data_IF_352172381182
#
_entry.id   IF_352172381182
#
_cell.length_a   1.000
_cell.length_b   1.000
_cell.length_c   1.000
_cell.angle_alpha   90.00
_cell.angle_beta   90.00
_cell.angle_gamma   90.00
#
_symmetry.space_group_name_H-M   'P 1'
#
loop_
_entity.id
_entity.type
_entity.pdbx_description
1 polymer ?
#
# COMPACT_ATOMS: atom_id res chain seq x y z
N UNK A 1 -60.93 -24.74 5.86
CA UNK A 1 -62.06 -23.96 5.89
C UNK A 1 -61.34 -22.76 6.90
N UNK A 2 -61.92 -21.62 6.35
CA UNK A 2 -61.14 -20.12 6.72
C UNK A 2 -61.97 -20.43 8.24
N UNK A 3 -60.98 -19.64 9.42
CA UNK A 3 -61.20 -19.35 10.65
C UNK A 3 -62.91 -18.86 10.92
N UNK A 4 -63.23 -18.17 9.70
CA UNK A 4 -64.70 -17.10 9.81
C UNK A 4 -65.60 -18.11 9.07
N UNK A 5 -65.48 -18.81 8.09
CA UNK A 5 -66.45 -20.21 8.33
C UNK A 5 -66.30 -21.31 8.90
N UNK A 6 -65.69 -21.55 9.83
CA UNK A 6 -65.74 -22.44 10.81
C UNK A 6 -66.33 -21.82 12.32
N UNK A 7 -66.59 -20.56 12.34
CA UNK A 7 -67.06 -19.30 13.32
C UNK A 7 -68.28 -19.53 12.59
N UNK A 8 -68.95 -19.08 11.51
CA UNK A 8 -70.16 -19.08 11.18
C UNK A 8 -70.90 -19.94 11.43
N UNK A 9 -70.25 -21.75 10.51
CA UNK A 9 -70.72 -22.66 11.14
C UNK A 9 -71.15 -23.17 12.18
N UNK A 10 -70.53 -22.69 13.70
CA UNK A 10 -70.39 -23.37 14.59
C UNK A 10 -71.61 -22.40 15.15
N UNK A 11 -71.98 -21.17 14.85
CA UNK A 11 -73.15 -20.39 15.28
C UNK A 11 -74.01 -20.60 14.93
N UNK A 12 -74.68 -21.24 13.73
CA UNK A 12 -75.42 -21.58 12.76
C UNK A 12 -75.79 -22.75 13.38
N UNK A 13 -74.77 -24.03 13.93
CA UNK A 13 -75.09 -25.21 14.02
C UNK A 13 -75.62 -25.10 15.46
N UNK A 14 -75.17 -23.99 16.83
CA UNK A 14 -75.39 -23.83 17.92
C UNK A 14 -77.29 -23.07 17.70
N UNK A 15 -77.48 -22.53 17.23
CA UNK A 15 -78.65 -21.76 16.81
C UNK A 15 -79.47 -22.51 16.35
N UNK A 16 -79.17 -23.52 15.49
CA UNK A 16 -80.28 -24.78 14.30
C UNK A 16 -80.51 -25.13 15.54
N UNK A 17 -79.91 -25.91 16.44
CA UNK A 17 -80.00 -26.53 17.87
C UNK A 17 -80.73 -25.36 18.76
N UNK A 18 -80.36 -24.55 19.31
CA UNK A 18 -81.67 -23.83 19.94
C UNK A 18 -83.03 -23.55 19.69
N UNK A 19 -83.06 -23.62 18.51
CA UNK A 19 -84.55 -23.01 17.56
C UNK A 19 -85.04 -24.24 17.38
N UNK A 20 -84.64 -25.35 17.38
CA UNK A 20 -84.79 -26.91 17.54
C UNK A 20 -85.69 -26.92 18.24
N UNK A 21 -84.39 -27.01 19.69
CA UNK A 21 -85.46 -27.10 21.26
C UNK A 21 -86.30 -26.14 21.61
N UNK A 22 -86.42 -24.83 21.42
CA UNK A 22 -87.50 -24.20 21.58
C UNK A 22 -88.55 -24.47 21.11
N UNK A 23 -88.96 -24.88 19.97
CA UNK A 23 -89.99 -25.59 18.88
C UNK A 23 -90.67 -26.81 20.10
N UNK A 24 -89.80 -27.56 20.50
CA UNK A 24 -90.49 -28.38 21.82
C UNK A 24 -91.24 -27.61 22.77
N UNK A 25 -90.74 -27.08 23.30
CA UNK A 25 -90.80 -26.24 24.28
C UNK A 25 -92.26 -25.61 24.06
N UNK A 26 -92.50 -24.57 22.69
CA UNK A 26 -93.66 -24.27 22.04
C UNK A 26 -95.04 -24.96 22.46
N UNK A 27 -94.78 -26.42 22.56
CA UNK A 27 -95.82 -26.87 22.70
C UNK A 27 -96.47 -27.16 24.55
N UNK A 28 -95.49 -27.48 25.56
CA UNK A 28 -95.68 -27.17 26.67
C UNK A 28 -95.94 -25.83 27.07
N UNK A 29 -95.29 -25.23 26.78
CA UNK A 29 -95.72 -23.33 27.46
C UNK A 29 -95.26 -22.54 26.63
N UNK A 30 -96.55 -21.78 26.09
CA UNK A 30 -96.22 -20.31 25.27
C UNK A 30 -95.38 -19.34 26.32
N UNK A 31 -95.60 -19.08 27.20
CA UNK A 31 -94.52 -18.03 27.99
C UNK A 31 -93.07 -18.55 27.91
N UNK A 32 -93.39 -19.38 28.05
CA UNK A 32 -91.30 -20.16 28.13
C UNK A 32 -90.88 -19.96 26.80
N UNK A 33 -91.96 -19.76 25.59
CA UNK A 33 -91.16 -20.22 23.97
C UNK A 33 -90.90 -18.61 23.61
N UNK A 34 -91.90 -17.70 24.47
CA UNK A 34 -91.78 -16.42 23.96
C UNK A 34 -90.04 -15.82 24.52
N UNK A 35 -89.95 -16.24 25.73
CA UNK A 35 -88.63 -16.10 26.68
C UNK A 35 -87.14 -16.46 25.92
N UNK A 36 -87.46 -17.57 25.33
CA UNK A 36 -86.46 -18.48 24.93
C UNK A 36 -85.88 -17.57 23.61
N UNK A 37 -86.95 -17.48 22.46
CA UNK A 37 -87.02 -16.55 21.01
C UNK A 37 -86.30 -14.91 21.44
N UNK A 38 -86.48 -14.70 22.64
CA UNK A 38 -85.98 -13.23 23.01
C UNK A 38 -84.56 -13.47 23.38
N UNK A 39 -84.21 -14.76 23.80
CA UNK A 39 -82.66 -15.33 24.15
C UNK A 39 -82.01 -15.40 22.72
N UNK A 40 -82.50 -16.12 22.25
CA UNK A 40 -82.15 -16.46 20.71
C UNK A 40 -81.53 -15.54 19.58
N UNK A 41 -82.42 -14.27 19.84
CA UNK A 41 -82.73 -13.04 19.02
C UNK A 41 -81.33 -12.53 19.80
N UNK A 42 -81.49 -12.17 20.69
CA UNK A 42 -79.80 -11.65 21.77
C UNK A 42 -78.80 -11.78 21.12
N UNK A 43 -78.37 -13.47 21.38
CA UNK A 43 -77.79 -14.52 21.09
C UNK A 43 -77.32 -14.29 19.94
N UNK A 44 -78.06 -14.09 18.38
CA UNK A 44 -77.84 -13.58 17.18
C UNK A 44 -77.19 -12.18 17.08
N UNK A 45 -77.68 -11.00 17.50
CA UNK A 45 -77.40 -9.67 18.23
C UNK A 45 -75.40 -10.02 18.63
N UNK A 46 -75.07 -10.54 19.78
CA UNK A 46 -73.87 -10.63 19.80
C UNK A 46 -73.30 -11.08 19.06
N UNK A 47 -73.36 -12.22 18.81
CA UNK A 47 -72.53 -13.27 17.20
C UNK A 47 -72.09 -12.47 16.63
N UNK A 48 -73.42 -11.94 16.13
CA UNK A 48 -72.83 -10.87 14.76
C UNK A 48 -72.37 -9.78 14.78
N UNK A 49 -72.67 -8.93 16.47
CA UNK A 49 -71.13 -7.93 16.91
C UNK A 49 -70.23 -8.59 16.64
N UNK A 50 -69.72 -9.57 17.50
CA UNK A 50 -68.64 -10.50 17.99
C UNK A 50 -67.74 -10.73 16.11
N UNK A 51 -68.36 -11.16 15.48
CA UNK A 51 -68.04 -11.43 14.27
C UNK A 51 -67.21 -10.24 13.57
N UNK A 52 -68.12 -8.94 13.63
CA UNK A 52 -67.83 -7.92 13.03
C UNK A 52 -67.07 -7.20 13.70
N UNK A 53 -66.64 -7.02 14.91
CA UNK A 53 -65.83 -6.29 15.88
C UNK A 53 -64.17 -7.17 15.74
N UNK A 54 -64.49 -8.82 15.60
CA UNK A 54 -62.83 -9.66 15.98
C UNK A 54 -62.32 -10.39 14.70
N UNK A 55 -63.55 -10.76 13.94
CA UNK A 55 -63.42 -11.86 13.28
C UNK A 55 -62.58 -11.22 11.41
N UNK A 56 -63.69 -10.08 11.15
CA UNK A 56 -63.71 -9.56 10.19
C UNK A 56 -62.15 -8.42 9.73
N UNK A 57 -61.64 -7.79 10.94
CA UNK A 57 -60.44 -7.06 10.84
C UNK A 57 -59.56 -7.88 11.06
N UNK A 58 -59.42 -9.08 11.70
CA UNK A 58 -58.13 -9.69 11.77
C UNK A 58 -57.71 -10.58 10.28
N UNK A 59 -58.33 -10.65 9.16
CA UNK A 59 -58.77 -10.83 7.97
C UNK A 59 -57.73 -9.66 7.42
N UNK A 60 -58.01 -8.49 7.54
CA UNK A 60 -57.57 -7.68 6.92
C UNK A 60 -55.75 -7.28 7.23
N UNK A 61 -55.58 -8.32 8.45
CA UNK A 61 -53.90 -7.92 8.97
C UNK A 61 -53.18 -8.87 8.41
N UNK A 62 -54.02 -9.97 8.36
CA UNK A 62 -53.58 -11.40 7.52
C UNK A 62 -53.40 -10.81 6.12
N UNK A 63 -53.90 -10.07 5.26
CA UNK A 63 -53.73 -9.53 4.03
C UNK A 63 -52.43 -8.26 4.61
N UNK A 64 -52.00 -7.93 5.08
CA UNK A 64 -50.98 -7.34 5.74
C UNK A 64 -49.74 -8.16 5.88
N UNK A 65 -49.51 -9.55 6.56
CA UNK A 65 -48.61 -10.79 6.70
C UNK A 65 -48.45 -10.95 5.05
N UNK A 66 -49.31 -10.76 4.28
CA UNK A 66 -49.16 -11.03 2.78
C UNK A 66 -48.56 -9.95 2.13
N UNK A 67 -48.32 -8.69 2.49
CA UNK A 67 -47.60 -7.65 1.85
C UNK A 67 -46.45 -7.69 2.40
N UNK A 68 -46.28 -8.14 3.41
CA UNK A 68 -45.01 -8.30 4.02
C UNK A 68 -43.55 -9.75 3.69
N UNK A 69 -44.41 -10.30 2.95
CA UNK A 69 -43.92 -11.54 2.22
C UNK A 69 -43.63 -11.21 1.27
N UNK A 70 -44.34 -10.29 0.48
CA UNK A 70 -44.10 -9.72 -1.00
C UNK A 70 -43.07 -8.27 -1.28
N UNK A 71 -42.42 -8.05 0.39
CA UNK A 71 -41.22 -6.82 0.84
C UNK A 71 -42.10 -5.79 0.35
N UNK A 72 -43.21 -5.62 0.64
CA UNK A 72 -43.55 -4.15 0.91
C UNK A 72 -44.10 -3.72 1.79
N UNK A 73 -42.85 -2.99 2.41
CA UNK A 73 -42.97 -2.21 4.11
C UNK A 73 -44.16 -0.65 3.81
N UNK A 74 -44.89 -0.33 2.46
CA UNK A 74 -45.53 0.96 2.22
C UNK A 74 -46.96 0.93 3.18
N UNK A 75 -47.40 -0.37 3.28
CA UNK A 75 -48.60 -0.49 3.95
C UNK A 75 -48.79 -0.67 5.27
N UNK A 76 -49.56 0.49 5.73
CA UNK A 76 -50.18 0.53 7.22
C UNK A 76 -51.70 0.78 6.96
N UNK A 77 -51.95 0.25 8.28
CA UNK A 77 -53.28 -0.08 8.57
C UNK A 77 -53.88 1.26 9.32
N UNK A 78 -55.09 1.49 9.45
CA UNK A 78 -55.58 2.51 9.91
C UNK A 78 -56.46 2.30 11.16
N UNK A 79 -56.39 2.48 12.55
CA UNK A 79 -57.69 2.48 13.29
C UNK A 79 -58.77 2.34 13.17
N UNK A 80 -59.21 0.93 13.44
CA UNK A 80 -60.63 0.47 13.29
C UNK A 80 -61.49 0.94 14.66
N UNK A 81 -61.02 1.62 15.89
CA UNK A 81 -61.55 2.36 17.11
C UNK A 81 -61.91 0.46 18.01
N UNK A 82 -61.83 -0.23 17.62
CA UNK A 82 -61.94 -1.55 19.01
C UNK A 82 -60.86 -1.81 18.92
N UNK A 83 -60.82 -1.51 20.59
CA UNK A 83 -59.86 -1.70 21.62
C UNK A 83 -58.59 -2.68 21.34
N UNK A 84 -58.88 -3.94 20.79
CA UNK A 84 -58.34 -5.17 20.59
C UNK A 84 -57.46 -5.21 19.20
N UNK A 85 -58.03 -4.77 18.58
CA UNK A 85 -57.78 -4.81 17.43
C UNK A 85 -56.70 -3.56 17.03
N UNK A 86 -56.80 -2.40 17.50
CA UNK A 86 -56.23 -1.34 17.47
C UNK A 86 -55.14 -1.92 17.90
N UNK A 87 -54.82 -1.95 18.95
CA UNK A 87 -53.38 -2.76 19.60
C UNK A 87 -52.66 -3.82 18.55
N UNK A 88 -53.79 -4.39 17.78
CA UNK A 88 -52.87 -5.04 17.21
C UNK A 88 -52.26 -4.31 15.52
N UNK A 89 -52.35 -3.57 15.38
CA UNK A 89 -52.46 -2.56 14.68
C UNK A 89 -51.51 -1.91 14.37
N UNK A 90 -51.39 -1.46 16.31
CA UNK A 90 -50.17 -0.68 16.26
C UNK A 90 -48.91 -1.93 16.30
N UNK A 91 -49.16 -2.79 17.16
CA UNK A 91 -47.97 -3.91 16.98
C UNK A 91 -47.67 -3.70 15.67
N UNK A 92 -48.26 -3.57 14.45
CA UNK A 92 -47.90 -4.55 13.26
C UNK A 92 -47.10 -2.70 12.14
N UNK A 93 -47.68 -2.20 12.88
CA UNK A 93 -47.39 -0.56 12.26
C UNK A 93 -45.60 0.27 12.90
N UNK A 94 -45.57 -1.02 14.34
CA UNK A 94 -44.42 -0.51 14.56
C UNK A 94 -43.63 -1.55 14.37
N UNK A 95 -43.80 -2.29 13.90
CA UNK A 95 -42.58 -3.62 13.02
C UNK A 95 -42.66 -3.31 12.11
N UNK A 96 -43.66 -2.83 10.90
CA UNK A 96 -43.26 -2.28 9.31
C UNK A 96 -42.21 -0.85 9.41
N UNK A 97 -42.54 -0.14 10.37
CA UNK A 97 -41.59 1.12 10.36
C UNK A 97 -40.34 0.91 10.93
N UNK A 98 -40.20 -0.41 12.08
CA UNK A 98 -39.36 -1.19 12.49
C UNK A 98 -38.25 -1.43 11.30
N UNK A 99 -38.83 -2.00 9.94
CA UNK A 99 -38.28 -3.49 8.88
C UNK A 99 -37.70 -2.28 8.26
N UNK A 100 -38.90 -1.16 7.57
CA UNK A 100 -38.35 -0.38 6.95
C UNK A 100 -37.29 0.71 7.37
N UNK A 101 -37.34 1.06 8.62
CA UNK A 101 -35.86 1.51 9.42
C UNK A 101 -34.35 0.95 8.84
N UNK A 102 -34.75 -0.37 9.60
CA UNK A 102 -33.64 -1.22 9.36
C UNK A 102 -33.21 -1.05 7.57
N UNK A 103 -33.92 -1.52 7.01
CA UNK A 103 -33.46 -1.80 5.22
C UNK A 103 -33.16 -0.85 5.12
N UNK A 104 -33.57 0.63 5.22
CA UNK A 104 -32.85 1.96 5.19
C UNK A 104 -31.59 2.24 5.34
N UNK A 105 -31.47 1.83 6.75
CA UNK A 105 -30.23 1.95 7.35
C UNK A 105 -29.52 0.90 6.50
N UNK A 106 -29.67 -0.06 6.58
CA UNK A 106 -28.71 -1.04 5.89
C UNK A 106 -28.47 -1.12 4.21
N UNK A 107 -29.51 -0.26 3.70
CA UNK A 107 -29.28 0.46 2.27
C UNK A 107 -27.88 1.41 2.29
N UNK A 108 -28.28 2.49 3.39
CA UNK A 108 -27.44 3.54 3.52
C UNK A 108 -25.94 3.03 3.89
N UNK A 109 -25.78 2.28 4.52
CA UNK A 109 -24.35 1.59 5.38
C UNK A 109 -23.68 0.97 3.97
N UNK A 110 -24.80 0.03 2.93
CA UNK A 110 -24.05 -0.51 1.90
C UNK A 110 -23.61 0.40 0.77
N UNK A 111 -24.25 1.26 0.47
CA UNK A 111 -23.95 2.29 -0.34
C UNK A 111 -23.06 3.12 0.23
N UNK A 112 -22.53 3.43 1.25
CA UNK A 112 -21.74 4.33 1.88
C UNK A 112 -20.50 3.86 1.52
N UNK A 113 -20.24 2.21 1.60
CA UNK A 113 -19.01 0.99 1.71
C UNK A 113 -19.16 1.14 0.39
N UNK A 114 -19.92 1.02 -0.41
CA UNK A 114 -19.63 1.29 -1.89
C UNK A 114 -18.86 2.34 -2.55
N UNK A 115 -18.98 3.55 -2.34
CA UNK A 115 -19.14 4.61 -2.49
C UNK A 115 -17.40 4.60 -1.82
N UNK A 116 -17.11 4.37 -0.63
CA UNK A 116 -16.09 4.46 0.34
C UNK A 116 -14.57 3.80 -0.78
N UNK A 117 -14.84 2.61 -1.18
CA UNK A 117 -14.33 1.29 -1.84
C UNK A 117 -13.84 1.78 -3.44
N UNK A 118 -15.11 2.27 -4.07
CA UNK A 118 -14.78 3.28 -5.23
C UNK A 118 -14.16 4.77 -5.42
N UNK A 119 -14.34 5.18 -3.94
CA UNK A 119 -13.57 6.60 -4.29
C UNK A 119 -12.04 6.43 -3.72
N UNK A 120 -11.96 5.13 -2.92
CA UNK A 120 -10.36 4.55 -2.51
C UNK A 120 -9.19 5.07 -3.17
N UNK A 121 -8.15 5.83 -2.92
CA UNK A 121 -6.96 6.32 -3.42
C UNK A 121 -5.88 5.21 -3.69
N UNK A 122 -6.37 3.81 -2.74
CA UNK A 122 -5.85 2.42 -3.25
C UNK A 122 -6.60 1.94 -3.88
N UNK A 123 -6.01 0.72 -4.80
CA UNK A 123 -6.54 -0.19 -5.68
C UNK A 123 -7.03 -1.37 -5.12
N UNK A 124 -8.08 -1.29 -4.81
CA UNK A 124 -8.13 -2.85 -4.44
C UNK A 124 -9.22 -3.91 -5.52
N UNK A 125 -8.88 -4.82 -5.40
CA UNK A 125 -9.09 -6.33 -6.08
C UNK A 125 -9.79 -7.31 -4.71
N UNK A 126 -11.00 -8.08 -5.07
CA UNK A 126 -11.71 -8.85 -4.29
C UNK A 126 -12.26 -10.08 -5.66
N UNK A 127 -11.46 -11.37 -4.39
CA UNK A 127 -12.00 -12.53 -4.95
C UNK A 127 -12.95 -13.58 -4.56
N UNK A 128 -13.43 -14.26 -5.08
CA UNK A 128 -14.51 -14.90 -4.94
C UNK A 128 -13.79 -16.59 -4.19
N UNK A 129 -14.58 -17.31 -3.44
CA UNK A 129 -14.32 -18.37 -3.03
C UNK A 129 -13.31 -19.88 -4.04
N UNK A 130 -13.61 -19.24 -5.16
CA UNK A 130 -12.95 -20.32 -6.13
C UNK A 130 -12.00 -19.53 -6.27
N UNK A 131 -11.54 -18.34 -6.49
CA UNK A 131 -10.26 -17.30 -6.41
C UNK A 131 -10.40 -16.36 -7.61
N UNK A 132 -11.56 -16.29 -8.55
CA UNK A 132 -11.99 -15.70 -9.51
C UNK A 132 -11.91 -13.87 -8.94
N UNK A 133 -11.64 -13.07 -9.89
CA UNK A 133 -12.47 -11.88 -9.47
C UNK A 133 -13.76 -11.61 -9.58
N UNK A 134 -14.12 -11.05 -8.39
CA UNK A 134 -15.21 -10.85 -7.87
C UNK A 134 -15.52 -9.74 -8.30
N UNK A 135 -15.08 -8.72 -7.92
CA UNK A 135 -14.78 -7.59 -7.93
C UNK A 135 -13.24 -6.54 -8.03
N UNK A 136 -13.66 -5.31 -8.80
CA UNK A 136 -12.52 -4.29 -8.52
C UNK A 136 -13.05 -2.83 -8.50
N UNK A 137 -11.76 -1.81 -7.45
CA UNK A 137 -12.49 -0.62 -7.84
C UNK A 137 -11.60 -0.20 -8.68
N UNK A 138 -12.30 1.29 -9.28
CA UNK A 138 -11.61 2.19 -10.21
C UNK A 138 -10.35 2.30 -10.13
N UNK A 139 -9.79 2.33 -9.02
CA UNK A 139 -7.96 2.35 -8.95
C UNK A 139 -7.27 1.18 -9.05
N UNK A 140 -8.26 -0.01 -9.39
CA UNK A 140 -7.48 -1.59 -8.96
C UNK A 140 -7.34 -1.96 -10.80
N UNK A 141 -8.56 -0.95 -11.73
CA UNK A 141 -8.76 -0.97 -12.93
C UNK A 141 -7.88 -0.11 -13.65
N UNK A 142 -7.43 1.13 -13.34
CA UNK A 142 -6.14 1.96 -13.47
C UNK A 142 -4.77 1.31 -13.45
N UNK A 143 -4.54 0.65 -11.81
CA UNK A 143 -2.99 0.21 -12.25
C UNK A 143 -3.35 -1.20 -12.52
N UNK A 144 -4.27 -2.04 -12.93
CA UNK A 144 -4.19 -3.39 -13.98
C UNK A 144 -4.05 -3.22 -15.45
N UNK A 145 -4.73 -1.88 -15.71
CA UNK A 145 -4.67 -1.29 -17.38
C UNK A 145 -5.93 -2.19 -17.92
N UNK A 146 -6.87 -2.54 -16.73
CA UNK A 146 -7.95 -3.44 -17.73
C UNK A 146 -9.24 -2.77 -17.30
N UNK A 147 -10.04 -3.26 -18.71
CA UNK A 147 -11.66 -2.47 -18.52
C UNK A 147 -12.60 -3.38 -18.10
N UNK A 148 -13.41 -2.85 -17.20
CA UNK A 148 -14.45 -3.73 -16.11
C UNK A 148 -15.32 -4.58 -16.31
N UNK A 149 -15.46 -4.79 -18.12
CA UNK A 149 -16.07 -5.75 -18.68
C UNK A 149 -15.45 -7.25 -18.81
N UNK A 150 -13.49 -7.06 -19.01
CA UNK A 150 -13.16 -8.05 -19.19
C UNK A 150 -12.25 -8.92 -17.86
N UNK A 151 -12.53 -7.97 -16.46
CA UNK A 151 -11.78 -8.69 -15.51
C UNK A 151 -13.03 -9.55 -14.46
N UNK A 152 -14.14 -9.40 -14.89
CA UNK A 152 -15.06 -10.62 -14.02
C UNK A 152 -14.67 -11.96 -14.23
N UNK A 153 -14.81 -12.57 -13.55
CA UNK A 153 -14.77 -14.28 -13.23
C UNK A 153 -14.09 -14.80 -14.06
N UNK A 154 -12.44 -14.28 -14.16
CA UNK A 154 -11.51 -14.85 -15.21
C UNK A 154 -10.26 -15.53 -13.78
N UNK A 155 -9.44 -16.36 -14.13
CA UNK A 155 -8.68 -16.62 -13.15
C UNK A 155 -7.20 -15.76 -13.12
N UNK A 156 -6.68 -15.82 -12.30
CA UNK A 156 -5.46 -14.67 -12.38
C UNK A 156 -4.17 -15.03 -13.73
N UNK A 157 -4.54 -16.61 -13.94
CA UNK A 157 -3.46 -16.77 -15.22
C UNK A 157 -3.34 -16.24 -16.57
N UNK A 158 -5.26 -15.65 -16.74
CA UNK A 158 -5.13 -15.07 -17.62
C UNK A 158 -4.86 -13.86 -18.05
N UNK A 159 -4.12 -13.20 -17.22
CA UNK A 159 -4.04 -12.36 -17.21
C UNK A 159 -2.14 -12.04 -17.08
N UNK A 160 -2.00 -11.30 -17.84
CA UNK A 160 -0.23 -11.35 -18.56
C UNK A 160 0.38 -10.08 -17.83
N UNK A 161 -0.64 -9.28 -17.21
CA UNK A 161 0.06 -8.00 -16.69
C UNK A 161 1.12 -8.62 -15.59
N UNK A 162 2.12 -7.70 -14.97
CA UNK A 162 3.17 -7.90 -13.86
C UNK A 162 2.63 -7.92 -12.55
N UNK A 163 0.91 -6.83 -12.13
CA UNK A 163 0.85 -7.09 -11.00
C UNK A 163 -0.08 -8.29 -10.90
N UNK A 164 -0.44 -9.09 -12.15
CA UNK A 164 -1.59 -10.29 -11.28
C UNK A 164 -0.29 -11.47 -11.59
N UNK A 165 0.52 -11.37 -12.35
CA UNK A 165 1.92 -12.52 -11.65
C UNK A 165 2.32 -12.56 -10.02
N UNK A 166 2.42 -10.94 -9.67
CA UNK A 166 3.06 -10.90 -8.53
C UNK A 166 1.58 -11.52 -7.16
N UNK A 167 0.03 -10.93 -7.71
CA UNK A 167 -0.90 -11.52 -7.17
C UNK A 167 -0.59 -13.05 -7.16
N UNK A 168 -0.34 -14.19 -7.69
CA UNK A 168 -0.40 -15.47 -7.97
C UNK A 168 0.72 -15.81 -7.08
N UNK A 169 1.77 -14.87 -6.59
CA UNK A 169 2.72 -15.90 -6.20
C UNK A 169 2.43 -15.46 -4.92
N UNK A 170 1.81 -14.07 -4.23
CA UNK A 170 1.42 -13.79 -3.17
C UNK A 170 1.03 -15.16 -2.11
N UNK A 171 1.17 -14.91 -1.22
CA UNK A 171 0.34 -16.14 0.10
C UNK A 171 0.00 -15.35 0.96
N UNK A 172 -1.63 -15.48 1.46
CA UNK A 172 -2.31 -14.58 2.12
C UNK A 172 -1.53 -13.59 3.46
N UNK A 173 -1.90 -12.46 3.49
CA UNK A 173 -0.75 -11.72 4.67
C UNK A 173 0.65 -11.25 4.00
N UNK A 174 1.22 -11.67 3.61
CA UNK A 174 2.58 -11.22 2.32
C UNK A 174 1.78 -9.81 1.89
N UNK A 175 3.37 -8.93 1.20
CA UNK A 175 2.78 -7.65 0.94
C UNK A 175 4.62 -8.01 -0.22
N UNK A 176 4.31 -7.76 -1.50
CA UNK A 176 5.29 -7.03 -2.53
C UNK A 176 5.50 -5.81 -2.92
N UNK A 177 6.74 -5.56 -3.13
CA UNK A 177 6.75 -4.08 -4.02
C UNK A 177 7.40 -4.53 -5.47
N UNK A 178 6.43 -3.86 -6.74
CA UNK A 178 6.94 -3.68 -8.09
C UNK A 178 7.17 -2.44 -8.67
N UNK A 179 8.64 -2.02 -9.09
CA UNK A 179 8.28 -1.33 -10.18
C UNK A 179 7.35 -0.94 -11.55
N UNK A 180 6.70 -0.59 -12.15
CA UNK A 180 5.94 -0.59 -13.09
C UNK A 180 6.73 0.57 -14.39
N UNK A 181 7.06 0.29 -15.43
CA UNK A 181 7.57 0.76 -16.66
C UNK A 181 7.81 2.10 -16.35
N UNK A 182 8.68 2.83 -15.81
CA UNK A 182 8.41 4.28 -15.29
C UNK A 182 9.14 4.26 -14.35
N UNK A 183 8.98 5.33 -13.23
CA UNK A 183 9.68 5.91 -11.56
C UNK A 183 7.97 5.26 -10.87
N UNK A 184 7.16 4.57 -11.51
CA UNK A 184 6.11 4.04 -10.40
C UNK A 184 6.20 2.89 -9.83
N UNK A 185 6.39 3.13 -7.89
CA UNK A 185 6.75 1.71 -7.48
C UNK A 185 5.72 1.48 -6.45
N UNK A 186 4.90 0.05 -6.81
CA UNK A 186 3.25 -0.38 -6.81
C UNK A 186 3.74 -1.40 -5.02
N UNK A 187 3.17 -1.55 -4.20
CA UNK A 187 2.81 -1.91 -3.16
C UNK A 187 2.02 -2.73 -3.10
N UNK A 188 1.89 -4.23 -3.51
CA UNK A 188 0.56 -5.36 -3.47
C UNK A 188 0.34 -6.02 -2.04
N UNK A 189 -0.65 -6.00 -1.44
CA UNK A 189 -0.80 -7.20 -0.06
C UNK A 189 -1.85 -7.58 -0.61
N UNK A 190 -1.45 -8.85 -0.22
CA UNK A 190 -2.79 -10.05 -0.20
C UNK A 190 -3.53 -10.37 0.95
N UNK A 191 -4.42 -9.97 1.66
CA UNK A 191 -4.95 -10.23 2.78
C UNK A 191 -6.36 -11.08 2.86
N UNK A 192 -7.08 -11.15 3.80
CA UNK A 192 -8.14 -11.96 3.70
C UNK A 192 -9.38 -11.88 4.31
N UNK A 193 -10.19 -12.28 3.67
CA UNK A 193 -11.83 -12.12 5.05
C UNK A 193 -12.64 -13.39 4.93
N UNK A 194 -13.71 -13.59 6.08
CA UNK A 194 -14.37 -14.53 5.53
C UNK A 194 -15.95 -13.64 5.28
N UNK A 195 -16.34 -14.37 4.38
CA UNK A 195 -17.93 -14.57 3.82
C UNK A 195 -18.65 -15.71 3.70
N UNK A 196 -19.84 -15.70 4.14
CA UNK A 196 -20.52 -16.39 4.89
C UNK A 196 -20.14 -17.86 5.26
N UNK A 197 -18.81 -17.84 5.84
CA UNK A 197 -18.22 -18.87 6.42
C UNK A 197 -16.62 -19.43 5.47
N UNK A 198 -16.71 -18.96 4.42
CA UNK A 198 -15.75 -19.18 3.33
C UNK A 198 -14.59 -18.17 3.56
N UNK A 199 -13.05 -18.22 3.32
CA UNK A 199 -11.90 -16.95 3.09
C UNK A 199 -12.01 -17.34 2.17
N UNK A 200 -12.21 -15.62 1.63
CA UNK A 200 -12.28 -15.20 0.91
C UNK A 200 -10.91 -14.33 0.48
N UNK A 201 -10.38 -13.95 -0.42
CA UNK A 201 -8.74 -13.19 -0.35
C UNK A 201 -9.14 -11.87 -0.95
N UNK A 202 -8.54 -10.41 -0.66
CA UNK A 202 -8.28 -9.72 -1.33
C UNK A 202 -7.22 -8.95 -1.65
N UNK A 203 -7.11 -7.91 -2.40
CA UNK A 203 -5.81 -7.34 -2.39
C UNK A 203 -5.75 -6.20 -2.71
N UNK A 204 -4.34 -5.42 -2.20
CA UNK A 204 -4.80 -3.95 -2.07
C UNK A 204 -3.35 -3.75 -2.85
N UNK A 205 -3.34 -2.75 -3.69
CA UNK A 205 -2.57 -2.12 -4.62
C UNK A 205 -2.45 -0.44 -4.19
N UNK A 206 -1.03 -0.04 -3.73
CA UNK A 206 -0.53 1.13 -3.43
C UNK A 206 0.24 2.00 -4.13
N UNK A 207 0.31 2.67 -4.28
CA UNK A 207 0.93 3.70 -4.80
C UNK A 207 2.68 4.07 -3.72
N UNK A 208 3.66 3.58 -4.10
CA UNK A 208 4.46 4.68 -2.91
C UNK A 208 5.09 5.22 -3.89
N UNK A 209 4.54 6.57 -3.46
CA UNK A 209 5.11 8.08 -4.04
C UNK A 209 6.57 8.12 -3.72
N UNK A 210 7.32 9.01 -4.30
CA UNK A 210 8.63 9.79 -3.99
C UNK A 210 8.77 10.39 -3.22
N UNK A 211 7.26 10.82 -2.42
CA UNK A 211 7.75 11.60 -1.40
C UNK A 211 7.50 10.83 0.26
N UNK A 212 6.97 9.67 -0.39
CA UNK A 212 7.17 8.66 0.68
C UNK A 212 8.48 7.84 1.00
N UNK A 213 8.58 7.53 -0.29
CA UNK A 213 10.67 7.45 -0.28
C UNK A 213 11.39 8.37 0.36
N UNK A 214 11.13 9.98 -0.52
CA UNK A 214 11.81 10.55 0.88
C UNK A 214 11.63 11.25 2.10
N UNK A 215 10.62 11.06 2.61
CA UNK A 215 10.50 10.87 3.80
C UNK A 215 11.31 9.62 4.49
N UNK A 216 11.06 8.62 4.35
CA UNK A 216 11.22 7.49 4.95
C UNK A 216 12.81 7.95 4.98
N UNK A 217 13.53 8.44 3.36
CA UNK A 217 15.07 8.47 3.60
C UNK A 217 15.73 10.10 4.32
N UNK A 218 14.58 10.49 4.31
CA UNK A 218 15.08 11.80 5.50
C UNK A 218 14.71 11.44 7.23
N UNK A 219 13.76 10.39 7.07
CA UNK A 219 13.28 9.97 8.84
C UNK A 219 14.71 9.54 9.12
N UNK A 220 15.07 8.31 8.52
CA UNK A 220 16.18 7.72 8.56
C UNK A 220 17.78 8.28 8.57
N UNK A 221 17.94 8.84 7.52
CA UNK A 221 18.81 10.25 7.86
C UNK A 221 19.17 11.06 8.72
N UNK A 222 17.79 11.45 9.53
CA UNK A 222 17.93 12.36 11.24
C UNK A 222 19.10 10.90 11.93
N UNK A 223 18.22 9.53 11.75
CA UNK A 223 18.60 9.03 13.00
C UNK A 223 19.96 8.20 12.78
N UNK A 224 20.74 8.17 11.60
CA UNK A 224 21.54 7.74 10.86
C UNK A 224 22.89 8.89 11.15
N UNK A 225 22.42 10.19 11.28
CA UNK A 225 23.21 11.61 11.62
C UNK A 225 23.31 11.64 12.74
N UNK A 226 22.57 11.14 14.11
CA UNK A 226 22.60 11.21 15.56
C UNK A 226 23.52 9.78 15.62
N UNK A 227 23.53 8.52 15.16
CA UNK A 227 23.96 7.58 15.59
C UNK A 227 26.08 7.85 15.06
N UNK A 228 25.74 8.65 13.93
CA UNK A 228 27.37 8.48 13.50
C UNK A 228 28.28 9.83 14.10
N UNK A 229 27.44 10.96 14.59
CA UNK A 229 27.80 11.57 15.77
C UNK A 229 28.39 10.49 16.99
N UNK A 230 27.30 10.39 17.80
CA UNK A 230 27.64 9.25 18.64
C UNK A 230 28.85 7.86 18.37
N UNK A 231 29.02 7.80 17.35
CA UNK A 231 30.00 6.79 17.42
C UNK A 231 31.29 7.55 17.13
N UNK A 232 31.04 8.81 16.39
CA UNK A 232 32.39 8.68 15.80
C UNK A 232 33.01 10.20 17.52
N UNK A 233 32.21 10.44 18.31
CA UNK A 233 32.44 10.67 19.79
C UNK A 233 33.10 9.70 20.60
N UNK A 234 32.38 8.51 20.58
CA UNK A 234 32.68 7.05 20.92
C UNK A 234 34.24 6.83 20.98
N UNK A 235 34.34 6.95 19.59
CA UNK A 235 35.97 6.19 18.94
C UNK A 235 36.69 7.05 19.16
N UNK A 236 36.39 8.76 19.43
CA UNK A 236 37.82 9.51 19.29
C UNK A 236 38.08 9.37 21.10
N UNK A 237 37.32 9.34 21.92
CA UNK A 237 37.50 9.14 23.34
C UNK A 237 37.87 7.71 23.58
N UNK A 238 37.97 6.86 22.79
CA UNK A 238 38.83 5.23 22.69
C UNK A 238 39.86 5.22 21.49
N UNK A 239 39.74 6.19 21.00
CA UNK A 239 41.40 6.49 20.19
C UNK A 239 42.10 6.79 21.22
N UNK A 240 41.57 8.40 21.84
CA UNK A 240 43.04 9.08 22.95
C UNK A 240 43.12 8.18 24.00
N UNK A 241 42.64 7.20 24.28
CA UNK A 241 43.00 6.51 25.78
C UNK A 241 43.73 5.20 25.24
N UNK A 242 43.63 4.58 23.70
CA UNK A 242 44.44 3.74 23.32
C UNK A 242 45.74 4.47 23.16
N UNK A 243 45.80 5.62 22.57
CA UNK A 243 47.52 6.66 21.88
C UNK A 243 47.40 6.71 23.59
N UNK A 244 46.89 7.40 24.46
CA UNK A 244 47.84 7.71 25.68
C UNK A 244 48.55 6.12 26.06
N UNK A 245 47.43 4.96 26.13
CA UNK A 245 48.20 3.77 26.71
C UNK A 245 49.21 3.30 25.51
N UNK A 246 49.83 3.44 24.37
CA UNK A 246 50.23 3.08 23.60
C UNK A 246 52.12 4.03 23.92
N UNK A 247 51.54 5.55 24.28
CA UNK A 247 52.48 6.32 24.78
C UNK A 247 53.64 5.62 25.62
N UNK A 248 52.88 5.24 26.88
CA UNK A 248 52.93 4.86 28.21
C UNK A 248 54.01 3.29 28.07
N UNK A 249 53.62 2.48 27.23
CA UNK A 249 54.03 1.39 26.81
C UNK A 249 55.86 0.81 26.59
N UNK A 250 56.33 0.38 26.88
CA UNK A 250 57.81 -0.44 26.61
C UNK A 250 58.03 -0.47 25.45
N UNK A 251 59.13 0.15 24.73
CA UNK A 251 59.29 -0.56 23.34
C UNK A 251 58.98 -1.66 22.92
N UNK A 252 59.84 -2.58 23.77
CA UNK A 252 59.43 -4.02 23.68
C UNK A 252 58.25 -4.95 23.72
N UNK A 253 56.96 -3.69 24.16
CA UNK A 253 55.66 -4.54 24.45
C UNK A 253 54.62 -5.09 24.02
N UNK A 254 54.80 -6.53 23.92
CA UNK A 254 53.87 -7.13 22.76
C UNK A 254 52.71 -6.39 22.86
N UNK A 255 52.01 -5.96 23.84
CA UNK A 255 50.56 -5.49 23.54
C UNK A 255 50.50 -3.93 22.41
N UNK A 256 51.72 -3.59 22.04
CA UNK A 256 51.95 -2.09 21.27
C UNK A 256 51.52 -2.85 19.94
N UNK A 257 51.96 -4.16 19.27
CA UNK A 257 51.14 -4.22 18.17
C UNK A 257 49.25 -4.00 17.60
N UNK A 258 49.17 -5.14 18.99
CA UNK A 258 47.51 -5.05 18.81
C UNK A 258 47.09 -3.77 19.68
N UNK A 259 47.34 -2.50 19.67
CA UNK A 259 47.18 -1.10 20.59
C UNK A 259 46.89 -0.33 18.86
N UNK A 260 48.23 -0.92 17.85
CA UNK A 260 47.69 0.21 17.00
C UNK A 260 46.94 -0.71 15.84
N UNK A 261 46.62 -1.73 15.74
CA UNK A 261 45.79 -2.50 14.99
C UNK A 261 44.35 -1.83 15.95
N UNK A 262 43.76 -1.64 17.13
CA UNK A 262 42.95 -1.22 17.55
C UNK A 262 42.55 -0.40 17.07
N UNK A 263 43.62 1.11 17.16
CA UNK A 263 43.62 2.39 16.04
C UNK A 263 43.13 2.24 15.14
N UNK A 264 43.77 1.67 14.17
CA UNK A 264 43.79 1.79 12.78
C UNK A 264 42.58 1.35 12.52
N UNK A 265 41.74 0.47 13.42
CA UNK A 265 40.62 -0.36 13.29
C UNK A 265 39.30 0.78 13.75
N UNK A 266 39.60 1.55 14.54
CA UNK A 266 38.68 2.75 14.95
C UNK A 266 38.53 3.78 14.06
N UNK A 267 40.09 4.43 13.47
CA UNK A 267 39.81 4.91 12.51
C UNK A 267 38.96 4.60 10.97
N UNK A 268 39.12 3.83 10.54
CA UNK A 268 38.52 3.14 9.35
C UNK A 268 36.82 3.06 9.69
N UNK A 269 36.64 2.50 11.20
CA UNK A 269 34.66 2.71 11.54
C UNK A 269 34.26 4.31 11.91
N UNK A 270 35.30 5.34 12.13
CA UNK A 270 35.03 6.66 12.05
C UNK A 270 34.95 7.09 10.40
N UNK A 271 35.39 6.66 9.86
CA UNK A 271 35.89 7.27 8.17
C UNK A 271 34.27 6.32 7.68
N UNK A 272 34.21 5.29 7.77
CA UNK A 272 32.76 4.69 7.31
C UNK A 272 31.78 5.69 7.93
N UNK A 273 31.28 5.66 9.07
CA UNK A 273 30.21 6.15 9.51
C UNK A 273 30.42 7.38 8.67
N UNK A 274 31.08 8.59 8.57
CA UNK A 274 31.21 9.77 8.37
C UNK A 274 30.92 9.73 6.37
N UNK A 275 31.38 8.54 6.09
CA UNK A 275 31.06 8.25 4.69
C UNK A 275 29.75 8.00 4.14
N UNK A 276 28.82 7.25 4.76
CA UNK A 276 28.10 6.72 5.05
C UNK A 276 26.96 7.69 5.44
N UNK A 277 26.94 8.65 6.51
CA UNK A 277 26.33 9.92 6.85
C UNK A 277 26.46 11.01 5.48
N UNK A 278 27.46 11.06 4.82
CA UNK A 278 27.43 12.15 3.82
C UNK A 278 26.52 11.57 2.35
N UNK A 279 26.60 10.20 2.07
CA UNK A 279 25.58 9.61 0.92
C UNK A 279 23.93 9.88 1.87
N UNK A 280 23.55 9.86 2.95
CA UNK A 280 22.51 10.04 3.36
C UNK A 280 22.18 11.45 3.04
N UNK A 281 22.79 12.15 3.56
CA UNK A 281 22.99 13.65 3.65
C UNK A 281 22.88 14.36 2.41
N UNK A 282 23.07 14.04 1.16
CA UNK A 282 22.99 14.59 -0.27
C UNK A 282 22.12 15.79 -0.29
N UNK A 283 22.31 16.84 -0.05
CA UNK A 283 21.37 18.36 -0.38
C UNK A 283 21.01 18.38 -1.84
N UNK A 284 19.91 18.86 -2.13
CA UNK A 284 19.45 19.18 -3.23
C UNK A 284 20.51 20.13 -3.82
N UNK A 285 20.96 20.09 -5.51
CA UNK A 285 22.23 20.90 -6.02
C UNK A 285 21.77 22.29 -6.05
N UNK A 286 22.60 22.76 -5.70
CA UNK A 286 22.62 24.67 -5.99
C UNK A 286 22.82 24.97 -7.13
N UNK A 287 22.54 24.27 -8.10
CA UNK A 287 22.76 24.91 -9.93
C UNK A 287 23.58 26.14 -10.07
N UNK A 288 24.25 26.21 -10.86
CA UNK A 288 24.67 27.40 -11.47
C UNK A 288 25.25 27.57 -12.49
N UNK A 289 25.76 28.58 -13.37
CA UNK A 289 26.89 28.04 -14.56
C UNK A 289 28.01 27.98 -14.15
N UNK A 290 28.71 27.05 -14.47
CA UNK A 290 30.10 26.27 -14.18
C UNK A 290 30.68 25.90 -15.38
N UNK A 291 32.08 26.39 -15.31
CA UNK A 291 32.71 25.44 -16.42
C UNK A 291 33.49 24.81 -16.05
N UNK A 292 33.06 23.54 -17.06
CA UNK A 292 33.33 22.28 -16.23
C UNK A 292 35.21 22.25 -17.09
N UNK A 293 36.01 22.75 -18.51
CA UNK A 293 36.97 22.69 -17.97
C UNK A 293 38.16 23.65 -16.98
N UNK A 294 37.56 24.70 -16.46
CA UNK A 294 38.32 25.30 -15.21
C UNK A 294 38.13 23.83 -14.00
N UNK A 295 36.78 23.55 -13.72
CA UNK A 295 37.05 22.60 -12.72
C UNK A 295 37.54 21.12 -13.10
N UNK A 296 37.70 20.49 -14.20
CA UNK A 296 38.45 19.43 -14.56
C UNK A 296 40.09 19.81 -14.24
N UNK A 297 40.27 20.95 -14.90
CA UNK A 297 41.93 21.13 -14.34
C UNK A 297 42.09 21.43 -13.08
N UNK A 298 41.32 21.72 -12.13
CA UNK A 298 41.00 22.18 -10.43
C UNK A 298 41.17 20.53 -10.01
N UNK A 299 40.60 19.67 -10.51
CA UNK A 299 40.71 17.96 -9.70
C UNK A 299 42.10 17.10 -10.42
N UNK A 300 41.89 17.39 -11.74
CA UNK A 300 43.10 16.94 -12.22
C UNK A 300 44.64 17.15 -11.22
N UNK A 301 44.71 18.11 -11.23
CA UNK A 301 45.93 19.09 -10.41
C UNK A 301 45.77 18.58 -8.95
N UNK A 302 44.36 18.85 -8.63
CA UNK A 302 44.90 18.12 -6.59
C UNK A 302 44.39 16.65 -6.84
N UNK A 303 44.82 15.46 -7.94
CA UNK A 303 44.32 14.13 -8.01
C UNK A 303 46.19 13.49 -8.33
N UNK A 304 47.11 14.97 -8.66
CA UNK A 304 47.77 14.59 -9.85
C UNK A 304 49.12 13.83 -9.00
N UNK A 305 49.13 14.12 -7.13
CA UNK A 305 49.93 13.84 -6.35
C UNK A 305 49.75 12.21 -6.03
N UNK A 306 48.33 11.99 -5.75
CA UNK A 306 48.06 10.60 -5.52
C UNK A 306 48.44 9.80 -6.57
N UNK A 307 48.28 10.22 -7.83
CA UNK A 307 48.34 9.50 -9.32
C UNK A 307 49.98 8.84 -9.36
N UNK A 308 50.65 10.56 -8.91
CA UNK A 308 52.21 9.89 -8.80
C UNK A 308 52.53 8.98 -7.75
N UNK A 309 51.94 8.79 -6.26
CA UNK A 309 52.28 8.15 -5.76
C UNK A 309 52.11 6.65 -6.02
N UNK A 310 50.63 6.94 -6.95
CA UNK A 310 50.37 5.04 -7.41
C UNK A 310 51.40 4.56 -8.84
N UNK A 311 52.22 6.15 -9.71
CA UNK A 311 52.91 5.40 -10.58
C UNK A 311 52.11 5.52 -11.73
N UNK A 312 50.86 6.09 -11.76
CA UNK A 312 49.76 5.97 -12.37
C UNK A 312 50.09 7.71 -13.90
N UNK A 313 49.66 7.50 -14.78
CA UNK A 313 50.05 8.75 -15.61
C UNK A 313 48.25 9.33 -15.87
N UNK A 314 48.14 10.77 -15.29
CA UNK A 314 46.70 10.82 -15.46
C UNK A 314 46.90 11.71 -16.62
N UNK A 315 46.02 11.91 -17.91
CA UNK A 315 45.75 12.99 -19.18
C UNK A 315 44.55 13.43 -18.94
N UNK A 316 44.94 14.70 -19.23
CA UNK A 316 43.96 15.82 -19.56
C UNK A 316 43.62 16.36 -20.98
N UNK A 317 42.54 15.79 -21.28
CA UNK A 317 42.04 16.35 -22.80
C UNK A 317 40.82 17.02 -22.62
N UNK A 318 40.65 18.39 -22.92
CA UNK A 318 39.25 19.30 -22.78
C UNK A 318 39.21 20.12 -24.02
N UNK A 319 37.93 20.54 -24.28
CA UNK A 319 37.92 21.20 -25.63
C UNK A 319 38.08 22.58 -25.88
N UNK A 320 38.08 23.62 -26.65
CA UNK A 320 38.24 24.59 -26.95
C UNK A 320 37.15 25.27 -28.15
N UNK A 321 36.14 25.99 -27.78
CA UNK A 321 36.01 26.82 -26.63
C UNK A 321 35.65 25.91 -25.01
N UNK A 322 35.57 26.66 -23.66
CA UNK A 322 35.30 26.07 -22.33
C UNK A 322 34.06 25.85 -22.49
N UNK A 323 33.17 24.33 -21.60
CA UNK A 323 32.08 24.31 -21.60
C UNK A 323 30.95 24.48 -20.28
N UNK A 324 30.74 25.16 -20.40
CA UNK A 324 29.86 25.82 -19.16
C UNK A 324 28.67 24.63 -18.95
N UNK A 325 28.27 24.70 -17.80
CA UNK A 325 27.29 23.46 -17.72
C UNK A 325 26.07 23.97 -16.42
N UNK A 326 25.14 23.71 -16.43
CA UNK A 326 23.92 23.65 -15.07
C UNK A 326 24.34 22.95 -14.10
N UNK A 327 25.29 23.32 -13.32
CA UNK A 327 25.66 22.81 -12.26
C UNK A 327 25.98 22.96 -10.74
N UNK A 328 26.23 22.39 -10.09
CA UNK A 328 26.76 22.42 -8.01
C UNK A 328 28.35 21.84 -8.30
N UNK A 329 29.28 22.77 -8.75
CA UNK A 329 30.41 22.92 -8.96
C UNK A 329 31.23 21.63 -7.67
N UNK A 330 30.52 21.94 -6.13
CA UNK A 330 30.97 21.59 -5.16
C UNK A 330 30.39 19.94 -5.25
N UNK A 331 29.22 19.61 -4.98
CA UNK A 331 28.78 17.63 -5.56
C UNK A 331 29.38 17.69 -7.37
N UNK A 332 29.27 18.14 -8.16
CA UNK A 332 30.24 17.96 -9.65
C UNK A 332 31.47 17.36 -8.70
N UNK A 333 32.74 18.45 -8.19
CA UNK A 333 33.72 18.28 -7.71
C UNK A 333 34.35 16.67 -7.13
N UNK A 334 32.76 16.32 -6.00
CA UNK A 334 33.31 15.33 -5.16
C UNK A 334 32.71 13.95 -6.34
N UNK A 335 32.30 13.99 -7.42
CA UNK A 335 31.99 13.04 -8.70
C UNK A 335 33.41 13.25 -8.85
N UNK A 336 34.01 13.96 -9.29
CA UNK A 336 35.16 13.92 -10.23
C UNK A 336 35.87 12.81 -9.55
N UNK A 337 36.43 13.55 -8.23
CA UNK A 337 37.46 13.09 -7.63
C UNK A 337 37.38 11.77 -7.01
N UNK A 338 36.08 11.46 -6.84
CA UNK A 338 35.48 10.01 -6.51
C UNK A 338 35.96 8.70 -7.71
N UNK A 339 35.64 9.14 -8.71
CA UNK A 339 35.69 8.44 -9.85
C UNK A 339 37.03 8.26 -10.42
N UNK A 340 38.21 9.36 -10.26
CA UNK A 340 39.03 9.68 -10.68
C UNK A 340 40.25 9.05 -9.45
N UNK A 341 39.85 8.93 -8.63
CA UNK A 341 40.79 8.10 -7.16
C UNK A 341 40.12 6.70 -8.04
N UNK A 342 39.04 6.49 -7.85
CA UNK A 342 38.77 4.91 -8.51
C UNK A 342 39.33 4.27 -9.70
N UNK A 343 39.42 4.90 -10.18
CA UNK A 343 40.84 4.85 -11.79
C UNK A 343 42.12 4.93 -11.53
N UNK A 344 42.50 5.41 -10.71
CA UNK A 344 44.19 5.15 -10.34
C UNK A 344 44.26 4.44 -9.53
N UNK A 345 43.24 3.55 -8.59
CA UNK A 345 43.41 2.55 -7.94
C UNK A 345 43.02 1.33 -8.24
N UNK A 346 42.03 1.18 -9.57
CA UNK A 346 42.03 0.14 -10.35
C UNK A 346 43.12 -0.14 -11.39
N UNK A 347 44.20 0.95 -11.61
CA UNK A 347 45.27 0.83 -12.62
C UNK A 347 45.79 -0.02 -12.41
N UNK A 348 47.09 -0.43 -13.22
CA UNK A 348 48.16 -1.12 -12.40
C UNK A 348 49.81 0.25 -12.72
N UNK A 349 50.65 -0.13 -11.88
CA UNK A 349 51.92 0.77 -12.17
C UNK A 349 52.12 1.09 -13.27
N UNK A 350 52.25 2.21 -13.82
CA UNK A 350 52.19 2.66 -15.26
C UNK A 350 51.26 2.92 -15.96
N UNK A 351 50.30 2.54 -15.02
CA UNK A 351 48.58 2.43 -16.21
C UNK A 351 48.75 3.60 -16.57
N UNK A 352 47.35 4.43 -16.96
CA UNK A 352 47.31 6.11 -17.76
C UNK A 352 45.49 5.77 -17.39
N UNK A 353 45.58 6.75 -16.53
CA UNK A 353 43.98 7.54 -16.79
C UNK A 353 43.72 8.76 -17.29
N UNK A 354 43.09 8.70 -18.55
CA UNK A 354 42.79 9.52 -19.27
C UNK A 354 41.16 10.22 -19.37
N UNK A 355 41.36 11.49 -18.87
CA UNK A 355 39.97 12.28 -18.55
C UNK A 355 39.53 13.65 -19.88
N UNK A 356 38.40 13.07 -20.40
CA UNK A 356 38.31 13.71 -21.82
C UNK A 356 36.83 14.14 -21.79
N UNK A 357 37.01 15.66 -21.80
CA UNK A 357 35.62 16.19 -22.46
C UNK A 357 35.42 16.74 -23.46
N UNK A 358 34.47 15.91 -24.41
CA UNK A 358 34.42 16.84 -25.75
C UNK A 358 32.97 17.31 -26.02
N UNK A 359 32.62 18.48 -27.20
CA UNK A 359 31.96 19.18 -27.01
C UNK A 359 30.76 18.47 -27.70
N UNK A 360 30.85 17.84 -28.98
CA UNK A 360 30.26 16.93 -30.24
C UNK A 360 30.10 15.81 -29.82
N UNK A 361 29.81 14.41 -29.64
CA UNK A 361 28.61 14.55 -28.25
C UNK A 361 29.03 15.99 -26.78
N UNK A 362 28.41 16.38 -26.56
CA UNK A 362 28.58 16.97 -25.13
C UNK A 362 28.85 15.38 -23.80
N UNK A 363 30.16 15.10 -23.67
CA UNK A 363 30.56 13.89 -22.78
C UNK A 363 31.38 14.27 -22.07
N UNK A 364 31.45 13.78 -20.57
CA UNK A 364 32.82 13.97 -19.93
C UNK A 364 33.00 12.36 -19.92
N UNK A 365 34.11 11.74 -19.99
CA UNK A 365 34.72 10.71 -19.79
C UNK A 365 35.99 10.41 -19.30
N UNK A 366 35.80 9.72 -18.20
CA UNK A 366 37.07 9.00 -17.30
C UNK A 366 37.69 7.79 -17.52
N UNK A 367 38.50 7.58 -18.04
CA UNK A 367 39.09 5.92 -18.59
C UNK A 367 40.00 5.68 -18.07
N UNK A 368 40.18 4.42 -17.40
CA UNK A 368 41.70 3.69 -17.31
C UNK A 368 41.57 2.35 -17.48
N UNK A 369 43.14 1.89 -18.06
CA UNK A 369 43.64 0.88 -18.85
C UNK A 369 44.00 -0.37 -17.65
N UNK A 370 42.77 -0.10 -16.42
CA UNK A 370 42.94 -1.04 -15.09
C UNK A 370 42.42 -2.32 -15.53
N UNK A 371 42.00 -3.45 -14.42
CA UNK A 371 40.97 -4.44 -14.75
C UNK A 371 39.80 -4.61 -15.14
N UNK A 372 39.78 -5.18 -15.97
CA UNK A 372 37.85 -5.06 -16.37
C UNK A 372 37.22 -5.09 -14.88
N UNK A 373 35.83 -4.59 -15.38
CA UNK A 373 34.85 -4.84 -14.24
C UNK A 373 34.01 -6.29 -14.88
N UNK A 374 33.88 -7.53 -14.43
CA UNK A 374 33.25 -8.28 -14.63
C UNK A 374 31.51 -8.29 -14.87
N UNK A 375 31.19 -8.86 -15.88
CA UNK A 375 29.73 -8.38 -16.32
C UNK A 375 29.03 -8.93 -14.85
N UNK A 376 29.28 -10.00 -14.60
CA UNK A 376 28.35 -10.77 -13.45
C UNK A 376 28.41 -9.52 -12.34
N UNK A 377 29.01 -8.41 -11.92
CA UNK A 377 29.04 -7.23 -11.04
C UNK A 377 28.63 -6.21 -11.48
N UNK A 378 28.36 -5.44 -12.87
CA UNK A 378 27.97 -4.15 -13.66
C UNK A 378 27.21 -3.74 -12.86
N UNK A 379 26.16 -4.89 -13.11
CA UNK A 379 24.42 -4.17 -12.32
C UNK A 379 24.58 -3.96 -10.72
N UNK A 380 25.61 -4.05 -9.82
CA UNK A 380 25.94 -3.91 -8.53
C UNK A 380 26.82 -3.06 -8.12
N UNK A 381 27.06 -2.31 -9.63
CA UNK A 381 28.35 -1.13 -9.04
C UNK A 381 27.94 0.01 -8.15
N UNK A 382 26.96 0.02 -8.33
CA UNK A 382 26.18 1.50 -7.59
C UNK A 382 24.87 1.61 -6.47
N UNK A 383 25.27 0.12 -6.11
CA UNK A 383 24.70 -0.46 -4.71
C UNK A 383 25.07 0.18 -3.58
N UNK A 384 24.98 0.57 -2.72
CA UNK A 384 25.42 1.40 -1.58
C UNK A 384 26.10 -0.43 -0.85
N UNK A 385 27.09 -0.01 -0.29
CA UNK A 385 27.94 -0.85 0.28
C UNK A 385 29.25 -2.20 -0.91
N UNK A 386 28.32 -1.76 -1.96
CA UNK A 386 29.08 -3.06 -2.50
C UNK A 386 30.58 -2.16 -3.70
N UNK A 387 31.74 -3.91 -2.74
CA UNK A 387 33.08 -3.27 -3.56
C UNK A 387 33.75 -4.57 -3.93
N UNK A 388 34.37 -4.76 -4.83
CA UNK A 388 35.15 -5.39 -4.53
C UNK A 388 36.66 -6.10 -3.89
N UNK A 389 36.79 -4.52 -3.84
CA UNK A 389 38.06 -4.29 -2.85
C UNK A 389 38.77 -4.98 -1.61
N UNK A 390 39.71 -4.98 -1.10
CA UNK A 390 39.25 -5.33 0.56
C UNK A 390 39.68 -4.21 0.89
N UNK A 391 39.01 -3.73 2.01
CA UNK A 391 38.86 -1.97 2.23
C UNK A 391 38.04 -1.25 2.05
N UNK A 392 37.31 -1.21 0.61
CA UNK A 392 36.77 -0.59 0.24
C UNK A 392 35.38 -0.31 0.58
N UNK A 393 34.98 1.10 1.26
CA UNK A 393 33.72 0.61 1.96
C UNK A 393 32.23 0.67 0.44
N UNK A 394 32.31 1.26 -0.36
CA UNK A 394 31.04 0.51 -1.71
C UNK A 394 30.41 1.74 -1.53
N UNK A 395 30.99 2.82 -0.98
CA UNK A 395 30.00 4.49 -1.11
C UNK A 395 29.70 5.42 -1.89
N UNK A 396 31.32 5.21 -2.75
CA UNK A 396 31.57 6.60 -3.53
C UNK A 396 31.13 6.39 -5.06
N UNK A 397 30.62 5.01 -5.46
CA UNK A 397 30.01 4.78 -7.01
C UNK A 397 28.38 5.38 -6.50
N UNK A 398 27.78 4.79 -5.13
CA UNK A 398 26.64 5.54 -4.90
C UNK A 398 26.52 6.92 -4.83
N UNK A 399 27.23 7.65 -3.93
CA UNK A 399 27.00 8.93 -3.91
C UNK A 399 27.22 9.85 -5.63
N UNK A 400 27.89 9.06 -6.52
CA UNK A 400 28.42 9.74 -7.83
C UNK A 400 27.10 9.44 -8.24
N UNK A 401 26.45 8.38 -7.89
CA UNK A 401 25.16 7.77 -8.77
C UNK A 401 23.91 8.83 -8.09
N UNK A 402 24.16 9.39 -7.10
CA UNK A 402 22.64 9.88 -6.43
C UNK A 402 22.92 11.68 -6.96
N UNK A 403 24.42 12.44 -6.93
CA UNK A 403 24.68 13.22 -7.66
C UNK A 403 24.71 13.76 -9.07
N UNK A 404 24.87 12.95 -9.64
CA UNK A 404 24.49 12.62 -11.06
C UNK A 404 22.89 12.58 -11.36
N UNK A 405 21.71 11.75 -11.15
CA UNK A 405 20.82 11.68 -10.90
C UNK A 405 20.29 13.23 -10.51
N UNK A 406 20.54 13.86 -9.36
CA UNK A 406 20.03 14.94 -8.94
C UNK A 406 20.50 16.22 -9.83
N UNK A 407 21.32 16.08 -11.10
CA UNK A 407 21.86 16.82 -11.82
C UNK A 407 20.80 16.36 -13.19
N UNK A 408 20.30 15.39 -13.19
CA UNK A 408 19.72 15.05 -14.44
C UNK A 408 21.06 14.46 -15.68
N UNK A 409 21.81 13.99 -14.99
CA UNK A 409 23.15 14.03 -15.97
C UNK A 409 23.22 12.16 -16.41
N UNK A 410 22.65 11.57 -17.40
CA UNK A 410 22.85 10.37 -17.99
C UNK A 410 24.28 10.17 -17.73
N UNK A 411 24.64 8.74 -17.52
CA UNK A 411 25.97 7.87 -16.72
C UNK A 411 25.92 6.88 -17.05
N UNK A 412 27.08 5.88 -17.42
CA UNK A 412 27.29 4.94 -17.70
C UNK A 412 29.20 4.16 -17.48
N UNK A 413 29.19 3.34 -16.62
CA UNK A 413 30.42 2.73 -16.47
C UNK A 413 30.63 1.01 -16.90
N UNK A 414 31.16 1.33 -18.05
CA UNK A 414 31.72 -0.04 -18.65
C UNK A 414 33.22 -0.91 -19.00
N UNK A 415 33.30 -1.82 -18.97
CA UNK A 415 34.79 -2.17 -19.38
C UNK A 415 34.88 -2.24 -20.98
N UNK A 416 35.48 -1.50 -21.63
CA UNK A 416 35.21 -1.84 -23.68
C UNK A 416 36.03 -3.04 -23.82
N UNK A 417 35.74 -4.01 -24.74
CA UNK A 417 36.71 -4.53 -25.42
C UNK A 417 38.00 -4.58 -25.73
N UNK A 418 38.47 -2.97 -25.58
CA UNK A 418 39.86 -2.92 -25.51
C UNK A 418 40.63 -2.91 -24.47
N UNK A 419 39.92 -3.17 -23.60
CA UNK A 419 40.41 -3.59 -22.23
C UNK A 419 40.67 -1.81 -21.24
N UNK A 420 39.90 -1.37 -21.49
CA UNK A 420 39.99 0.35 -20.93
C UNK A 420 38.63 0.41 -20.17
N UNK A 421 38.85 0.88 -19.11
CA UNK A 421 37.16 1.14 -17.74
C UNK A 421 36.47 2.24 -18.63
N UNK A 422 35.41 3.09 -18.73
CA UNK A 422 34.54 3.86 -19.18
C UNK A 422 34.17 4.35 -18.12
N UNK A 423 33.96 5.60 -17.33
CA UNK A 423 33.04 6.37 -16.74
C UNK A 423 32.52 7.54 -17.66
N UNK A 424 31.60 7.24 -18.46
CA UNK A 424 30.90 8.29 -19.29
C UNK A 424 29.58 9.01 -18.68
N UNK A 425 30.15 9.98 -18.87
CA UNK A 425 28.51 11.16 -18.01
C UNK A 425 28.54 12.30 -19.39
N UNK A 426 27.09 12.57 -19.32
CA UNK A 426 26.38 13.38 -20.13
C UNK A 426 25.90 15.12 -20.05
N UNK A 427 26.87 15.87 -19.44
CA UNK A 427 26.32 16.96 -18.74
C UNK A 427 25.47 18.06 -19.58
#
# INVERSE_FOLDING_TARGET
>A
MKLSAKFILFIVVIHAVTITLSFFIFKENKLLFLVAEFFILLSLAISWSLYNELIRPLQLLLRGADAIKDRDFNVRFVKTGKFEMDQLIEVYNHMIDQLRLERTTQQEQHYFLEKLIQTSPTGIILFDYDGFIAAMNPRALEWTALQREKAKRRPLSDFTHPVFQVIGELKTGESKTITLDGPRTLKIQKAQFVDRGFPCDFVMIEELTVEILEAEKRSYGKVIRMMAHEVNNSIGAVNSILDTTLQLQAPDSEVKPALQVAIERNEHLSHFMRNFADVIRLPAPTKALVDLNELLRKVTQLMSFSAKNAGVNLELSIPHPSLQAWADAGQIEQVLVNMIKNAIEASPKNGTVSITLTSNPRQLTIANNGKPIPKEVEDKLFTPFFSTKNGGQGIGLTLAREILTAHGWPFSLKSDPDGWTRFAVKP
#
